data_IF_428989637749
#
_entry.id   IF_428989637749
#
_cell.length_a   1.000
_cell.length_b   1.000
_cell.length_c   1.000
_cell.angle_alpha   90.00
_cell.angle_beta   90.00
_cell.angle_gamma   90.00
#
_symmetry.space_group_name_H-M   'P 1'
#
loop_
_entity.id
_entity.type
_entity.pdbx_description
1 polymer ?
#
# COMPACT_ATOMS: atom_id res chain seq x y z
N UNK A 1 -3.21 -12.14 -1.07
CA UNK A 1 -2.58 -11.43 0.07
C UNK A 1 -3.61 -11.04 1.16
N UNK A 2 -4.40 -9.97 0.96
CA UNK A 2 -5.00 -9.83 2.22
C UNK A 2 -6.00 -10.75 2.27
N UNK A 3 -6.61 -11.51 1.37
CA UNK A 3 -8.17 -11.72 1.51
C UNK A 3 -7.72 -13.84 1.51
N UNK A 4 -6.82 -13.95 0.46
CA UNK A 4 -6.36 -15.50 0.46
C UNK A 4 -5.81 -16.07 1.27
N UNK A 5 -4.84 -15.80 1.50
CA UNK A 5 -3.51 -15.98 2.54
C UNK A 5 -4.45 -16.11 3.95
N UNK A 6 -5.21 -15.36 5.14
CA UNK A 6 -5.54 -15.88 5.98
C UNK A 6 -6.53 -16.79 6.06
N UNK A 7 -7.23 -16.73 5.12
CA UNK A 7 -8.16 -18.19 4.75
C UNK A 7 -7.20 -19.62 5.01
N UNK A 8 -6.46 -19.16 3.74
CA UNK A 8 -5.50 -20.76 3.89
C UNK A 8 -4.58 -20.83 5.18
N UNK A 9 -4.22 -19.93 5.83
CA UNK A 9 -3.31 -20.14 7.23
C UNK A 9 -4.44 -20.31 8.46
N UNK A 10 -5.89 -20.37 8.22
CA UNK A 10 -6.90 -20.83 9.31
C UNK A 10 -7.56 -22.34 8.56
N UNK A 11 -7.36 -22.54 7.08
CA UNK A 11 -8.18 -23.58 7.08
C UNK A 11 -7.11 -24.81 6.21
N UNK A 12 -5.52 -24.72 5.85
CA UNK A 12 -4.89 -25.46 5.44
C UNK A 12 -3.67 -25.80 5.67
N UNK A 13 -2.29 -26.41 5.16
CA UNK A 13 -1.35 -26.77 6.15
C UNK A 13 -0.42 -24.87 5.89
N UNK A 14 -0.10 -24.76 6.38
CA UNK A 14 0.84 -22.98 6.66
C UNK A 14 1.97 -23.11 4.98
N UNK A 15 2.37 -24.09 4.22
CA UNK A 15 3.42 -24.26 3.38
C UNK A 15 2.33 -23.98 2.50
N UNK A 16 1.23 -24.09 2.50
CA UNK A 16 0.84 -23.31 1.32
C UNK A 16 0.40 -22.05 1.22
N UNK A 17 0.26 -21.45 2.19
CA UNK A 17 0.56 -19.89 2.34
C UNK A 17 2.05 -19.19 2.73
N UNK A 18 3.02 -20.04 2.66
CA UNK A 18 4.80 -19.47 2.16
C UNK A 18 4.76 -20.18 0.93
N UNK A 19 4.03 -20.99 0.36
CA UNK A 19 4.43 -20.64 -1.05
C UNK A 19 4.02 -19.74 -1.97
N UNK A 20 2.73 -19.03 -1.47
CA UNK A 20 2.66 -17.60 -2.19
C UNK A 20 3.48 -16.61 -1.58
N UNK A 21 4.25 -16.24 -0.67
CA UNK A 21 5.37 -15.64 -0.19
C UNK A 21 6.19 -15.79 -1.20
N UNK A 22 6.65 -16.90 -0.71
CA UNK A 22 8.11 -17.39 -1.46
C UNK A 22 7.92 -17.07 -3.26
N UNK A 23 6.33 -17.24 -3.45
CA UNK A 23 6.27 -16.98 -5.34
C UNK A 23 6.70 -15.33 -5.58
N UNK A 24 6.38 -14.23 -4.27
CA UNK A 24 6.61 -12.97 -4.40
C UNK A 24 8.28 -12.90 -4.38
N UNK A 25 9.12 -13.61 -3.42
CA UNK A 25 10.55 -13.46 -3.34
C UNK A 25 10.77 -13.58 -4.97
N UNK A 26 10.44 -15.12 -5.30
CA UNK A 26 11.01 -15.37 -6.97
C UNK A 26 11.02 -14.27 -7.95
N UNK A 27 10.00 -13.22 -7.54
CA UNK A 27 9.52 -12.11 -8.35
C UNK A 27 10.10 -10.80 -8.58
N UNK A 28 10.96 -10.83 -7.27
CA UNK A 28 11.61 -9.47 -6.28
C UNK A 28 12.25 -8.71 -7.66
N UNK A 29 13.08 -9.46 -8.37
CA UNK A 29 13.77 -8.50 -9.43
C UNK A 29 13.12 -7.86 -10.30
N UNK A 30 11.76 -8.70 -10.75
CA UNK A 30 11.39 -8.43 -11.73
C UNK A 30 10.61 -6.99 -11.16
N UNK A 31 10.14 -7.26 -9.84
CA UNK A 31 9.49 -5.67 -8.70
C UNK A 31 10.49 -4.74 -8.97
N UNK A 32 11.42 -5.19 -8.57
CA UNK A 32 12.97 -4.13 -8.88
C UNK A 32 12.93 -3.14 -10.29
N UNK A 33 12.92 -4.47 -11.42
CA UNK A 33 12.45 -3.28 -12.57
C UNK A 33 11.33 -2.64 -12.82
N UNK A 34 10.35 -3.02 -12.26
CA UNK A 34 9.10 -2.45 -11.96
C UNK A 34 9.38 -0.56 -11.95
N UNK A 35 9.77 -1.07 -10.58
CA UNK A 35 9.88 0.59 -9.82
C UNK A 35 11.09 1.21 -10.94
N UNK A 36 12.11 0.89 -11.12
CA UNK A 36 13.17 1.43 -12.06
C UNK A 36 12.67 1.87 -13.31
N UNK A 37 11.56 1.79 -13.64
CA UNK A 37 10.65 2.16 -14.92
C UNK A 37 10.58 3.27 -14.60
N UNK A 38 9.80 3.76 -13.32
CA UNK A 38 9.21 4.88 -12.71
C UNK A 38 10.64 5.82 -12.37
N UNK A 39 11.53 5.50 -12.15
CA UNK A 39 12.45 6.50 -11.77
C UNK A 39 12.81 5.80 -10.51
N UNK A 40 12.20 4.80 -9.56
CA UNK A 40 12.23 5.09 -8.34
C UNK A 40 13.27 3.44 -7.54
N UNK A 41 13.35 3.47 -6.53
CA UNK A 41 14.22 2.66 -6.02
C UNK A 41 13.48 1.35 -5.42
N UNK A 42 14.12 0.19 -4.82
CA UNK A 42 13.43 -1.03 -4.04
C UNK A 42 12.47 -1.25 -5.33
N UNK A 43 11.71 -2.06 -4.64
CA UNK A 43 10.52 -3.21 -5.68
C UNK A 43 8.80 -2.56 -5.44
N UNK A 44 8.76 -2.32 -6.36
CA UNK A 44 7.35 -2.27 -6.77
C UNK A 44 6.27 -3.44 -7.82
N UNK A 45 6.02 -4.37 -6.84
CA UNK A 45 5.17 -5.34 -7.43
C UNK A 45 4.00 -5.23 -8.18
N UNK A 46 4.07 -5.97 -9.29
CA UNK A 46 3.04 -5.71 -10.69
C UNK A 46 1.14 -6.00 -9.93
N UNK A 47 0.18 -5.36 -10.63
CA UNK A 47 -0.98 -5.22 -10.17
C UNK A 47 -1.50 -6.55 -10.32
N UNK A 48 -1.01 -7.02 -11.88
CA UNK A 48 -1.84 -8.86 -12.52
C UNK A 48 -0.25 -8.95 -13.17
N UNK A 49 -0.10 -10.34 -12.28
CA UNK A 49 0.87 -11.31 -13.09
C UNK A 49 0.72 -12.68 -13.18
N UNK A 50 2.07 -13.26 -13.99
CA UNK A 50 1.57 -14.67 -13.54
C UNK A 50 3.60 -15.01 -13.59
N UNK A 51 4.25 -14.65 -14.02
CA UNK A 51 5.59 -13.83 -14.28
C UNK A 51 6.50 -13.54 -13.92
N UNK A 52 5.81 -12.17 -12.89
CA UNK A 52 6.50 -11.12 -12.48
C UNK A 52 6.34 -9.76 -13.16
N UNK A 53 6.12 -10.27 -14.69
CA UNK A 53 6.12 -9.18 -15.36
C UNK A 53 4.44 -7.99 -15.20
N UNK A 54 4.59 -7.39 -15.30
CA UNK A 54 2.96 -6.36 -15.40
C UNK A 54 2.18 -7.23 -16.29
N UNK A 55 1.10 -7.18 -16.06
CA UNK A 55 -0.40 -7.89 -17.20
C UNK A 55 -1.10 -7.04 -17.08
N UNK A 56 -1.72 -6.03 -17.22
CA UNK A 56 -2.62 -4.86 -16.99
C UNK A 56 -2.78 -4.58 -17.98
N UNK A 57 -4.01 -4.06 -18.46
CA UNK A 57 -4.09 -3.39 -19.89
C UNK A 57 -4.49 -2.06 -19.53
N UNK A 58 -4.51 -1.55 -18.50
CA UNK A 58 -4.77 0.10 -17.96
C UNK A 58 -3.93 0.59 -17.30
N UNK A 59 -2.73 0.72 -18.35
CA UNK A 59 -0.77 1.36 -17.34
C UNK A 59 -1.01 2.55 -16.46
N UNK A 60 -1.91 3.30 -16.34
CA UNK A 60 -2.05 4.32 -15.42
C UNK A 60 -2.00 3.92 -13.94
N UNK A 61 -3.53 2.46 -13.33
CA UNK A 61 -3.83 1.98 -12.79
C UNK A 61 -2.68 1.48 -12.01
N UNK A 62 -1.50 1.16 -12.83
CA UNK A 62 -0.42 0.13 -12.86
C UNK A 62 0.69 0.55 -11.58
N UNK A 63 0.72 2.55 -11.89
CA UNK A 63 1.65 3.07 -10.99
C UNK A 63 0.51 3.98 -10.02
N UNK A 64 -0.98 3.85 -10.04
CA UNK A 64 -1.41 4.42 -9.08
C UNK A 64 -1.76 3.58 -7.58
N UNK A 65 -2.32 2.74 -7.91
CA UNK A 65 -2.20 1.64 -7.00
C UNK A 65 -1.13 0.93 -6.35
N UNK A 66 -0.60 1.40 -6.03
CA UNK A 66 0.71 0.87 -5.27
C UNK A 66 0.73 0.77 -3.44
N UNK A 67 -0.53 0.61 -3.54
CA UNK A 67 -0.46 0.27 -2.44
C UNK A 67 -0.73 -1.44 -2.31
N UNK A 68 -0.92 -1.73 -3.06
CA UNK A 68 -0.42 -3.08 -2.98
C UNK A 68 0.88 -3.91 -2.80
N UNK A 69 1.47 -2.71 -2.65
CA UNK A 69 3.17 -3.65 -2.12
C UNK A 69 2.57 -3.32 -0.56
N UNK A 70 1.95 -2.90 -0.08
CA UNK A 70 1.32 -3.35 1.30
C UNK A 70 0.76 -3.91 1.56
N UNK A 71 -0.23 -4.54 0.61
CA UNK A 71 -0.86 -6.23 1.12
C UNK A 71 0.06 -6.95 0.92
N UNK A 72 1.63 -6.96 0.26
CA UNK A 72 2.30 -8.02 0.12
C UNK A 72 3.37 -8.16 1.60
N UNK A 73 3.76 -7.33 2.33
CA UNK A 73 4.57 -6.62 3.72
C UNK A 73 3.07 -7.32 4.75
N UNK A 74 1.81 -6.97 4.50
CA UNK A 74 1.42 -7.24 5.72
C UNK A 74 0.74 -8.53 5.56
N UNK A 75 0.89 -10.06 4.01
CA UNK A 75 0.64 -11.14 3.98
C UNK A 75 2.57 -11.85 4.64
N UNK A 76 3.30 -10.86 4.52
CA UNK A 76 4.79 -11.68 4.84
C UNK A 76 4.46 -11.74 6.80
N UNK A 77 3.83 -10.33 7.33
CA UNK A 77 3.35 -10.05 8.71
C UNK A 77 2.59 -11.50 9.07
N UNK A 78 1.59 -10.80 8.46
CA UNK A 78 0.32 -12.41 9.40
C UNK A 78 0.52 -13.78 9.10
N UNK A 79 1.44 -14.16 7.84
CA UNK A 79 2.55 -15.27 7.90
C UNK A 79 3.10 -15.82 9.24
N UNK A 80 4.00 -14.65 9.21
CA UNK A 80 4.90 -15.10 10.48
C UNK A 80 4.64 -15.00 12.12
N UNK A 81 3.55 -14.11 12.02
CA UNK A 81 2.66 -13.87 13.31
C UNK A 81 1.74 -15.14 13.52
N UNK A 82 1.75 -15.63 13.08
CA UNK A 82 0.57 -16.95 12.99
C UNK A 82 1.04 -18.50 12.69
N UNK A 83 2.42 -18.63 12.36
CA UNK A 83 2.99 -19.32 12.41
C UNK A 83 4.43 -19.89 13.24
N UNK A 84 4.98 -18.51 13.80
CA UNK A 84 6.56 -18.45 13.96
C UNK A 84 7.61 -18.96 13.57
N UNK A 85 7.37 -18.95 12.37
CA UNK A 85 8.30 -19.13 11.12
C UNK A 85 9.10 -17.83 11.06
N UNK A 86 10.33 -17.88 11.82
CA UNK A 86 11.18 -16.64 11.45
C UNK A 86 12.11 -17.39 10.64
N UNK A 87 12.33 -18.77 10.36
CA UNK A 87 13.50 -19.11 9.16
C UNK A 87 12.67 -18.39 7.93
N UNK A 88 11.68 -18.10 7.30
CA UNK A 88 10.93 -18.27 6.26
C UNK A 88 11.38 -16.20 6.15
N UNK A 89 10.84 -16.05 7.62
CA UNK A 89 11.46 -14.38 7.53
C UNK A 89 13.12 -13.82 7.39
N UNK A 90 13.98 -14.49 7.99
CA UNK A 90 15.14 -14.46 7.57
C UNK A 90 15.51 -14.58 6.22
N UNK A 91 15.26 -15.92 5.54
CA UNK A 91 15.61 -16.61 4.48
C UNK A 91 15.19 -15.48 3.24
N UNK A 92 13.89 -15.09 3.34
CA UNK A 92 12.93 -14.52 2.03
C UNK A 92 12.07 -13.14 2.26
N UNK A 93 11.23 -13.39 3.34
CA UNK A 93 10.56 -11.94 4.03
C UNK A 93 11.04 -10.98 4.02
N UNK A 94 12.74 -11.10 4.67
CA UNK A 94 12.91 -9.69 5.44
C UNK A 94 13.66 -9.18 3.84
N UNK A 95 14.10 -9.39 2.85
CA UNK A 95 14.53 -9.10 1.31
C UNK A 95 13.54 -8.61 0.62
N UNK A 96 12.55 -9.44 0.68
CA UNK A 96 10.58 -8.66 -0.08
C UNK A 96 10.66 -7.20 1.10
N UNK A 97 10.75 -7.39 2.18
CA UNK A 97 10.30 -6.28 2.94
C UNK A 97 11.18 -4.65 2.62
N UNK A 98 12.29 -5.25 3.13
CA UNK A 98 13.23 -3.75 2.66
C UNK A 98 13.67 -3.59 1.42
N UNK A 99 13.12 -4.30 0.29
CA UNK A 99 12.97 -3.71 -0.95
C UNK A 99 11.50 -2.94 -1.56
N UNK A 100 10.48 -3.28 -0.77
CA UNK A 100 8.94 -2.27 -0.23
C UNK A 100 9.44 -1.17 0.30
N UNK A 101 10.18 -1.51 1.26
CA UNK A 101 10.60 0.24 2.05
C UNK A 101 11.17 1.23 1.40
N UNK A 102 12.52 0.37 0.70
CA UNK A 102 13.15 1.42 -0.57
C UNK A 102 12.44 2.07 -1.61
N UNK A 103 11.09 1.21 -1.85
CA UNK A 103 10.15 1.72 -3.20
C UNK A 103 9.48 3.12 -2.14
N UNK A 104 9.00 2.46 -0.81
CA UNK A 104 8.21 3.73 -0.31
C UNK A 104 8.81 4.90 -0.21
N UNK A 105 10.37 4.80 0.51
CA UNK A 105 11.35 5.94 0.77
C UNK A 105 11.85 6.85 -0.44
N UNK A 106 11.67 5.63 -1.62
CA UNK A 106 11.80 6.90 -2.94
C UNK A 106 10.65 7.66 -3.68
N UNK A 107 9.10 6.93 -3.41
CA UNK A 107 7.91 7.68 -3.48
C UNK A 107 7.49 8.38 -2.87
N UNK A 108 7.56 8.63 -1.55
CA UNK A 108 7.18 9.68 -1.00
C UNK A 108 8.06 11.18 -1.22
N UNK A 109 7.19 12.16 -1.43
CA UNK A 109 7.76 13.61 -1.36
C UNK A 109 7.56 14.52 -0.03
N UNK A 110 9.05 14.76 0.51
CA UNK A 110 9.13 15.84 1.36
C UNK A 110 8.55 17.23 1.01
N UNK A 111 7.44 17.29 1.62
CA UNK A 111 6.70 19.26 1.62
C UNK A 111 7.53 19.99 2.43
N UNK A 112 8.66 21.06 2.22
CA UNK A 112 9.30 21.75 3.09
C UNK A 112 8.75 23.09 4.06
N UNK A 113 7.45 23.33 3.43
CA UNK A 113 6.15 24.27 4.16
C UNK A 113 5.49 23.61 5.15
N UNK A 114 5.21 22.63 5.17
CA UNK A 114 4.74 21.35 6.25
C UNK A 114 5.37 21.28 6.82
N UNK A 115 6.53 20.35 6.35
CA UNK A 115 7.19 19.40 7.71
C UNK A 115 7.09 18.08 7.54
N UNK A 116 6.45 17.79 6.47
CA UNK A 116 5.82 16.23 6.30
C UNK A 116 5.96 15.29 4.80
N UNK A 117 5.79 14.21 4.56
CA UNK A 117 6.17 13.39 3.41
C UNK A 117 4.49 13.38 3.33
N UNK A 118 4.66 13.47 2.14
CA UNK A 118 2.98 13.35 1.25
C UNK A 118 3.46 11.87 -0.14
N UNK A 119 2.22 11.36 -0.48
CA UNK A 119 2.44 10.55 -1.41
C UNK A 119 1.27 11.11 -2.73
N UNK A 120 1.38 11.54 -3.77
CA UNK A 120 0.62 12.51 -4.90
C UNK A 120 0.43 11.36 -5.73
N UNK A 121 -0.66 11.81 -6.24
CA UNK A 121 -0.94 10.56 -7.75
C UNK A 121 -1.18 9.46 -7.57
N UNK A 122 -1.67 9.26 -6.87
CA UNK A 122 -2.47 7.74 -6.46
C UNK A 122 -4.14 7.57 -6.73
N UNK A 123 -4.23 5.84 -6.70
CA UNK A 123 -5.70 5.35 -6.29
C UNK A 123 -5.60 4.66 -5.19
N UNK A 124 -6.46 5.28 -4.21
CA UNK A 124 -6.65 3.85 -3.31
C UNK A 124 -7.57 3.03 -3.30
N UNK A 125 -8.04 1.85 -1.99
CA UNK A 125 -8.91 1.00 -2.24
C UNK A 125 -10.34 1.60 -3.15
N UNK A 126 -10.81 2.77 -2.56
CA UNK A 126 -11.89 3.17 -3.40
C UNK A 126 -11.86 3.71 -5.03
N UNK A 127 -11.71 2.69 -6.26
CA UNK A 127 -11.16 2.78 -7.36
C UNK A 127 -12.01 4.15 -8.28
N UNK A 128 -12.67 4.40 -7.33
CA UNK A 128 -13.67 5.80 -8.31
C UNK A 128 -12.74 6.95 -8.07
N UNK A 129 -12.03 7.09 -7.10
CA UNK A 129 -10.95 8.18 -6.52
C UNK A 129 -9.77 7.73 -7.01
N UNK A 130 -9.04 8.25 -8.49
CA UNK A 130 -8.01 8.26 -9.12
C UNK A 130 -7.53 9.59 -8.97
N UNK A 131 -5.95 9.50 -9.33
CA UNK A 131 -4.66 10.11 -9.46
C UNK A 131 -5.18 11.15 -8.27
N UNK A 132 -5.87 11.30 -6.74
CA UNK A 132 -5.64 11.68 -5.86
C UNK A 132 -4.35 12.32 -5.09
N UNK A 133 -4.37 13.18 -4.15
CA UNK A 133 -2.84 13.19 -3.52
C UNK A 133 -3.59 12.79 -1.61
N UNK A 134 -2.22 12.04 -1.03
CA UNK A 134 -2.37 12.32 -0.15
C UNK A 134 -3.49 10.84 0.24
N UNK A 135 -3.82 9.97 -0.39
CA UNK A 135 -5.29 8.99 0.56
C UNK A 135 -4.37 8.12 1.15
N UNK A 136 -5.28 8.78 2.07
CA UNK A 136 -4.67 8.00 4.10
C UNK A 136 -4.72 6.36 3.79
N UNK A 137 -5.22 5.77 3.57
CA UNK A 137 -5.13 4.14 3.55
C UNK A 137 -3.29 3.73 2.66
N UNK A 138 -3.34 4.84 1.44
CA UNK A 138 -1.84 4.62 1.23
C UNK A 138 -0.57 4.95 2.21
N UNK A 139 -0.56 6.21 2.16
CA UNK A 139 0.43 7.23 3.19
C UNK A 139 0.21 5.78 4.71
N UNK A 140 -1.00 5.62 4.91
CA UNK A 140 -0.46 4.65 6.27
C UNK A 140 0.37 3.14 6.08
N UNK A 141 -0.37 2.42 4.51
CA UNK A 141 0.20 1.47 4.22
C UNK A 141 1.90 1.42 4.17
N UNK A 142 2.19 3.05 3.55
CA UNK A 142 3.16 2.93 3.10
C UNK A 142 4.04 3.09 4.48
N UNK A 143 3.68 4.16 5.92
CA UNK A 143 4.59 3.99 6.96
C UNK A 143 4.73 2.77 7.96
N UNK A 144 3.36 2.20 7.86
CA UNK A 144 3.57 0.60 8.39
C UNK A 144 4.51 -0.12 7.68
N UNK A 145 4.53 -0.03 6.62
CA UNK A 145 5.83 -1.33 5.96
C UNK A 145 7.40 -0.98 6.56
N UNK A 146 6.81 0.50 7.08
CA UNK A 146 8.41 1.18 7.17
C UNK A 146 8.65 0.63 8.81
N UNK A 147 7.83 0.83 9.25
CA UNK A 147 8.13 0.70 11.02
C UNK A 147 7.87 -0.48 11.11
N UNK A 148 7.20 -1.62 10.37
CA UNK A 148 7.21 -3.04 10.90
C UNK A 148 8.67 -3.11 10.22
N UNK A 149 9.06 -3.29 9.65
CA UNK A 149 10.32 -3.44 8.77
C UNK A 149 11.84 -3.06 9.24
N UNK A 150 11.51 -1.90 10.07
CA UNK A 150 12.32 -1.45 11.31
C UNK A 150 12.21 -1.56 12.88
N UNK A 151 10.91 -2.61 13.04
CA UNK A 151 11.25 -3.04 13.98
C UNK A 151 11.78 -4.73 13.86
N UNK A 152 11.38 -5.47 12.93
CA UNK A 152 12.24 -6.53 12.16
C UNK A 152 13.42 -6.40 12.21
N UNK A 153 14.38 -5.20 11.78
CA UNK A 153 15.86 -5.23 11.25
C UNK A 153 16.46 -5.01 13.09
N UNK A 154 15.89 -4.32 14.10
CA UNK A 154 15.99 -4.14 15.04
C UNK A 154 15.78 -5.52 16.00
N UNK A 155 14.84 -6.77 16.28
CA UNK A 155 14.79 -7.68 16.82
C UNK A 155 15.90 -8.95 16.03
N UNK A 156 16.47 -8.59 14.69
CA UNK A 156 16.94 -9.26 14.03
C UNK A 156 18.78 -9.19 14.20
N UNK A 157 18.88 -7.60 14.62
CA UNK A 157 20.19 -6.98 14.81
C UNK A 157 21.16 -7.03 13.77
N UNK A 158 22.22 -6.70 14.13
CA UNK A 158 23.04 -6.02 13.05
C UNK A 158 23.14 -6.85 11.75
N UNK A 159 23.32 -8.32 11.70
CA UNK A 159 23.43 -9.12 10.88
C UNK A 159 22.25 -9.35 9.80
N UNK A 160 21.05 -8.65 10.31
CA UNK A 160 19.70 -8.44 9.13
C UNK A 160 20.12 -7.35 8.28
N UNK A 161 20.57 -6.27 8.97
CA UNK A 161 20.53 -5.29 8.28
C UNK A 161 22.25 -5.25 7.01
N UNK A 162 22.84 -5.81 8.19
CA UNK A 162 24.33 -5.89 6.92
C UNK A 162 24.21 -6.66 5.74
N UNK A 163 23.60 -8.10 6.11
CA UNK A 163 22.88 -8.78 5.38
C UNK A 163 22.41 -7.76 3.70
N UNK A 164 21.27 -7.68 3.45
CA UNK A 164 21.10 -6.30 2.86
C UNK A 164 21.37 -5.04 2.33
N UNK A 165 22.63 -4.96 2.96
CA UNK A 165 22.55 -3.69 2.81
C UNK A 165 22.01 -2.14 3.14
N UNK A 166 21.27 -2.87 4.47
CA UNK A 166 20.47 -1.64 5.00
C UNK A 166 21.74 -0.60 5.89
N UNK A 167 21.83 0.28 5.64
CA UNK A 167 22.89 1.32 6.91
C UNK A 167 22.46 2.06 7.78
N UNK A 168 22.73 2.83 8.54
CA UNK A 168 22.11 3.38 9.72
C UNK A 168 21.35 4.88 9.29
N UNK A 169 21.67 5.14 7.80
CA UNK A 169 21.40 6.51 7.48
C UNK A 169 20.08 5.84 6.48
N UNK A 170 20.13 5.11 6.10
CA UNK A 170 18.76 4.70 5.16
C UNK A 170 17.37 4.24 6.69
N UNK A 171 17.79 3.57 7.45
CA UNK A 171 17.29 3.37 8.48
C UNK A 171 16.37 4.42 9.62
N UNK A 172 17.51 5.68 9.67
CA UNK A 172 17.41 6.80 10.18
C UNK A 172 15.74 7.68 8.96
N UNK A 173 16.59 7.85 7.70
CA UNK A 173 15.27 8.06 6.67
C UNK A 173 14.00 7.58 6.90
N UNK A 174 13.82 6.15 6.94
CA UNK A 174 12.70 5.71 6.67
C UNK A 174 11.82 5.56 8.32
N UNK A 175 12.63 5.91 9.43
CA UNK A 175 12.08 6.47 10.47
C UNK A 175 11.55 8.08 10.33
N UNK A 176 12.18 9.15 10.27
CA UNK A 176 12.05 9.79 9.68
C UNK A 176 10.32 10.44 8.85
N UNK A 177 10.28 9.37 7.63
CA UNK A 177 9.24 9.34 6.87
C UNK A 177 7.82 9.07 8.05
N UNK A 178 8.23 7.89 8.21
CA UNK A 178 6.85 7.23 9.63
C UNK A 178 6.26 8.42 10.52
N UNK A 179 7.41 9.34 11.01
CA UNK A 179 7.46 9.88 12.34
C UNK A 179 6.46 11.44 11.50
N UNK A 180 6.86 11.95 10.32
CA UNK A 180 6.02 12.89 9.73
C UNK A 180 5.43 12.87 8.48
N UNK A 181 5.30 11.21 8.29
CA UNK A 181 3.80 10.95 7.55
C UNK A 181 2.26 11.94 7.32
N UNK A 182 2.32 13.02 6.26
CA UNK A 182 0.91 13.23 6.39
C UNK A 182 -0.39 12.23 6.33
N UNK A 183 -1.21 12.99 6.70
CA UNK A 183 -2.49 12.24 7.74
C UNK A 183 -3.99 13.74 7.46
N UNK A 184 -4.66 13.20 6.04
CA UNK A 184 -5.97 14.39 6.07
C UNK A 184 -6.91 14.18 6.94
N UNK A 185 -7.14 15.50 7.70
CA UNK A 185 -8.31 15.05 8.67
C UNK A 185 -9.04 16.14 8.39
N UNK A 186 -10.64 15.93 8.85
CA UNK A 186 -11.59 16.46 8.60
C UNK A 186 -11.93 17.45 10.01
N UNK A 187 -11.40 18.40 10.53
CA UNK A 187 -10.96 19.16 12.26
C UNK A 187 -12.33 18.96 12.39
N UNK A 188 -13.68 19.64 11.73
CA UNK A 188 -14.79 19.59 12.35
C UNK A 188 -15.72 18.86 12.62
N UNK A 189 -14.90 17.31 12.21
CA UNK A 189 -15.66 16.45 12.12
C UNK A 189 -14.77 15.04 13.62
N UNK A 190 -13.66 15.52 13.32
CA UNK A 190 -12.74 14.83 14.42
C UNK A 190 -12.05 13.56 13.58
N UNK A 191 -12.39 13.36 12.22
CA UNK A 191 -11.89 12.04 11.25
C UNK A 191 -10.83 12.03 10.40
N UNK A 192 -10.64 11.23 9.98
CA UNK A 192 -9.57 11.26 8.80
C UNK A 192 -10.53 11.45 7.62
N UNK A 193 -9.58 12.37 6.67
CA UNK A 193 -10.30 12.54 5.07
C UNK A 193 -9.58 11.31 4.89
N UNK A 194 -10.47 10.74 3.53
CA UNK A 194 -9.68 9.44 2.72
C UNK A 194 -8.66 9.85 1.79
N UNK A 195 -8.68 11.28 1.20
CA UNK A 195 -7.74 12.18 0.30
C UNK A 195 -7.78 13.63 0.57
N UNK A 196 -6.85 14.16 0.10
CA UNK A 196 -6.96 15.78 0.24
C UNK A 196 -7.99 15.92 -0.71
N UNK A 197 -9.19 17.17 -0.10
CA UNK A 197 -10.29 17.43 -1.01
C UNK A 197 -11.45 16.25 -0.89
N UNK A 198 -11.77 15.39 -0.40
CA UNK A 198 -12.43 14.34 -0.58
C UNK A 198 -14.07 15.26 -0.18
N UNK A 199 -14.48 15.58 1.15
CA UNK A 199 -14.83 16.22 1.23
C UNK A 199 -15.57 17.40 0.25
N UNK A 200 -14.86 17.96 -0.09
CA UNK A 200 -15.36 19.52 -1.18
C UNK A 200 -16.07 18.88 -2.54
N UNK A 201 -16.41 17.82 -2.57
CA UNK A 201 -17.19 16.84 -3.86
C UNK A 201 -18.37 16.98 -3.45
N UNK A 202 -19.08 16.98 -4.26
CA UNK A 202 -20.68 16.77 -4.11
C UNK A 202 -21.26 15.49 -3.45
N UNK A 203 -21.62 15.79 -2.33
CA UNK A 203 -22.47 15.01 -1.11
C UNK A 203 -23.67 13.89 -1.69
N UNK A 204 -23.77 13.01 -2.27
CA UNK A 204 -24.47 12.55 -2.39
C UNK A 204 -24.40 11.09 -1.33
N UNK A 205 -26.35 11.24 -1.00
CA UNK A 205 -27.06 10.31 -0.32
C UNK A 205 -27.54 9.36 -1.24
N UNK A 206 -26.75 8.02 -1.05
CA UNK A 206 -27.00 6.59 -1.92
C UNK A 206 -28.66 6.43 -2.05
N UNK A 207 -29.50 6.83 -1.11
CA UNK A 207 -30.44 6.61 -1.22
C UNK A 207 -31.53 7.59 -2.23
N UNK A 208 -30.71 8.81 -2.35
CA UNK A 208 -31.49 9.41 -4.19
C UNK A 208 -30.49 9.17 -4.77
N UNK A 209 -29.68 8.31 -5.13
CA UNK A 209 -29.41 7.44 -6.91
C UNK A 209 -30.75 7.06 -7.12
N UNK A 210 -31.01 7.01 -8.11
CA UNK A 210 -32.07 6.22 -8.82
C UNK A 210 -31.27 4.95 -9.28
N UNK A 211 -32.54 3.88 -8.57
CA UNK A 211 -31.85 2.78 -8.49
C UNK A 211 -31.52 2.23 -10.31
N UNK A 212 -32.20 3.03 -11.64
CA UNK A 212 -31.91 2.72 -13.06
C UNK A 212 -30.08 3.25 -13.02
N UNK A 213 -29.57 3.71 -12.46
CA UNK A 213 -28.50 4.52 -12.32
C UNK A 213 -27.24 3.59 -11.84
N UNK A 214 -27.83 2.63 -11.27
CA UNK A 214 -26.95 1.35 -10.63
C UNK A 214 -26.93 0.27 -11.67
N UNK A 215 -25.33 -0.41 -11.55
CA UNK A 215 -24.18 0.24 -10.68
C UNK A 215 -23.41 1.34 -11.55
N UNK A 216 -23.19 1.94 -11.14
CA UNK A 216 -22.68 3.73 -11.32
C UNK A 216 -21.48 3.80 -12.49
N UNK A 217 -20.47 3.00 -12.55
CA UNK A 217 -18.98 2.75 -13.54
C UNK A 217 -19.88 2.27 -14.76
N UNK A 218 -21.14 2.04 -14.60
CA UNK A 218 -21.58 1.27 -16.10
C UNK A 218 -22.75 2.57 -16.86
N UNK A 219 -23.26 3.78 -15.65
CA UNK A 219 -24.28 4.24 -16.20
C UNK A 219 -24.11 6.16 -15.78
N UNK A 220 -22.59 6.29 -15.03
CA UNK A 220 -22.17 7.40 -14.75
C UNK A 220 -21.16 7.40 -15.72
N UNK A 221 -20.78 8.78 -16.61
CA UNK A 221 -19.56 9.03 -16.65
C UNK A 221 -18.52 9.37 -15.52
N UNK A 222 -17.24 9.30 -16.21
CA UNK A 222 -15.99 9.22 -14.89
C UNK A 222 -15.73 10.70 -14.16
N UNK A 223 -16.36 11.74 -15.07
CA UNK A 223 -16.62 12.99 -14.61
C UNK A 223 -17.35 12.52 -13.74
N UNK A 224 -18.73 12.81 -13.66
CA UNK A 224 -19.75 12.84 -12.70
C UNK A 224 -19.14 11.78 -11.79
N UNK A 225 -18.43 10.68 -11.51
CA UNK A 225 -18.06 10.08 -10.76
C UNK A 225 -17.02 10.70 -9.70
N UNK A 226 -15.80 11.40 -10.64
CA UNK A 226 -14.97 12.09 -9.70
C UNK A 226 -15.24 13.46 -9.08
N UNK A 227 -16.76 13.63 -9.19
CA UNK A 227 -17.12 15.04 -8.58
C UNK A 227 -18.51 14.86 -7.80
N UNK A 228 -18.31 13.24 -7.37
CA UNK A 228 -19.12 12.82 -6.40
C UNK A 228 -18.96 12.40 -5.19
N UNK A 229 -19.15 12.43 -3.76
CA UNK A 229 -18.82 11.73 -2.45
C UNK A 229 -20.40 11.20 -2.33
N UNK A 230 -19.80 9.92 -2.17
CA UNK A 230 -21.20 8.61 -1.10
C UNK A 230 -21.18 8.82 0.17
N UNK A 231 -21.80 9.75 0.95
CA UNK A 231 -21.55 10.07 2.21
C UNK A 231 -22.18 8.43 3.05
N UNK A 232 -23.55 8.08 2.36
CA UNK A 232 -23.73 6.60 3.42
C UNK A 232 -22.89 5.48 3.50
N UNK A 233 -21.50 5.59 2.83
CA UNK A 233 -20.45 4.66 2.98
C UNK A 233 -19.67 4.91 4.39
N UNK A 234 -19.03 6.33 4.12
CA UNK A 234 -18.22 7.08 5.06
C UNK A 234 -19.46 7.04 6.50
N UNK A 235 -20.17 7.77 6.70
CA UNK A 235 -21.33 7.34 7.88
C UNK A 235 -21.30 5.90 8.57
N UNK A 236 -20.96 4.70 8.10
CA UNK A 236 -21.55 3.43 8.34
C UNK A 236 -20.41 2.59 8.91
N UNK A 237 -19.26 3.17 9.07
CA UNK A 237 -17.99 2.92 9.26
C UNK A 237 -17.14 3.84 10.45
N UNK A 238 -17.96 5.12 10.97
CA UNK A 238 -17.75 5.62 12.28
C UNK A 238 -18.42 4.90 13.49
#
# INVERSE_FOLDING_TARGET
EAYCLPFYLSTSDPHIARNLLIYRHNHLRKAKENAAKLGLKGALYPMVTMTGEECHNEWEITFEEIHRNGAIAYAIFNYVRYTGDRDYLVEFGLEVLVEICRFWASRVTFQPRKGVYMILGVTGPNEYENNVHNNWYTNRMAAWCLEYTLEILKQLGPEGSTRLGVDQDEMEQWREIVDNMYYPVVPDLGVFEQQDGFMDKNLLPVDQIPRHELPLNQNWSWDRILRSCFIKQALKYI
#
